data_IF_175573485490
#
_entry.id   IF_175573485490
#
_cell.length_a   1.000
_cell.length_b   1.000
_cell.length_c   1.000
_cell.angle_alpha   90.00
_cell.angle_beta   90.00
_cell.angle_gamma   90.00
#
_symmetry.space_group_name_H-M   'P 1'
#
loop_
_entity.id
_entity.type
_entity.pdbx_description
1 polymer ?
#
# COMPACT_ATOMS: atom_id res chain seq x y z
N UNK A 1 8.60 22.93 -24.94
CA UNK A 1 8.45 21.76 -24.85
C UNK A 1 8.51 21.39 -23.71
N UNK A 2 7.56 21.14 -22.92
CA UNK A 2 7.41 21.05 -20.99
C UNK A 2 6.39 20.00 -21.70
N UNK A 3 7.22 18.28 -20.73
CA UNK A 3 6.43 17.00 -20.84
C UNK A 3 5.38 17.56 -19.60
N UNK A 4 4.22 17.06 -19.72
CA UNK A 4 2.96 17.63 -18.75
C UNK A 4 3.10 16.14 -17.49
N UNK A 5 3.73 16.07 -16.48
CA UNK A 5 3.72 14.98 -15.81
C UNK A 5 3.81 15.37 -14.39
N UNK A 6 2.86 16.67 -14.34
CA UNK A 6 1.89 16.85 -12.82
C UNK A 6 0.84 17.50 -13.33
N UNK A 7 0.01 15.92 -13.55
CA UNK A 7 -1.34 16.11 -13.24
C UNK A 7 -2.06 15.37 -11.86
N UNK A 8 -1.05 16.03 -10.80
CA UNK A 8 -1.99 15.21 -9.47
C UNK A 8 -2.95 16.16 -9.01
N UNK A 9 -4.13 14.50 -9.45
CA UNK A 9 -5.38 15.21 -8.67
C UNK A 9 -6.05 16.48 -7.84
N UNK A 10 -6.43 17.13 -9.43
CA UNK A 10 -7.53 18.42 -9.14
C UNK A 10 -8.74 17.63 -8.08
N UNK A 11 -8.39 17.87 -7.07
CA UNK A 11 -9.70 17.27 -6.10
C UNK A 11 -11.09 17.45 -6.44
N UNK A 12 -11.43 16.54 -7.15
CA UNK A 12 -12.65 17.31 -7.67
C UNK A 12 -13.75 17.32 -6.81
N UNK A 13 -14.58 18.23 -6.46
CA UNK A 13 -16.08 18.31 -6.15
C UNK A 13 -16.46 16.95 -5.50
N UNK A 14 -16.29 15.64 -6.02
CA UNK A 14 -16.94 14.44 -5.97
C UNK A 14 -15.76 13.54 -5.00
N UNK A 15 -14.23 13.80 -5.46
CA UNK A 15 -13.53 13.11 -4.18
C UNK A 15 -13.28 13.93 -2.93
N UNK A 16 -13.79 15.40 -2.83
CA UNK A 16 -13.58 16.17 -1.53
C UNK A 16 -14.74 15.80 -0.19
N UNK A 17 -15.93 16.17 -1.47
CA UNK A 17 -17.24 16.39 -0.58
C UNK A 17 -18.58 15.02 -0.69
N UNK A 18 -18.26 14.50 -1.81
CA UNK A 18 -18.95 13.57 -1.75
C UNK A 18 -18.98 11.70 -2.07
N UNK A 19 -17.85 11.37 -1.34
CA UNK A 19 -17.32 10.31 -1.06
C UNK A 19 -16.58 10.23 -0.10
N UNK A 20 -16.97 9.19 0.72
CA UNK A 20 -16.69 8.52 1.79
C UNK A 20 -15.76 7.89 2.22
N UNK A 21 -14.95 7.93 3.00
CA UNK A 21 -13.55 6.68 3.14
C UNK A 21 -14.16 5.42 2.99
N UNK A 22 -15.36 5.39 3.80
CA UNK A 22 -15.64 3.65 4.71
C UNK A 22 -16.05 3.31 3.40
N UNK A 23 -16.60 3.65 2.21
CA UNK A 23 -17.19 3.57 1.03
C UNK A 23 -16.20 3.32 -0.13
N UNK A 24 -15.23 3.12 0.47
CA UNK A 24 -13.78 3.41 -1.04
C UNK A 24 -12.54 2.45 -0.93
N UNK A 25 -13.53 1.46 -0.07
CA UNK A 25 -12.17 0.41 0.90
C UNK A 25 -10.68 0.34 -0.10
N UNK A 26 -10.53 0.14 -1.74
CA UNK A 26 -9.78 -0.08 -2.56
C UNK A 26 -9.25 1.47 -2.84
N UNK A 27 -9.55 2.44 -2.91
CA UNK A 27 -9.04 3.72 -3.64
C UNK A 27 -8.19 4.25 -2.13
N UNK A 28 -9.07 4.50 -1.21
CA UNK A 28 -8.60 4.67 -0.19
C UNK A 28 -7.04 4.26 0.24
N UNK A 29 -6.61 2.94 0.55
CA UNK A 29 -5.48 2.43 0.51
C UNK A 29 -4.55 2.82 -0.66
N UNK A 30 -5.12 2.77 -1.93
CA UNK A 30 -4.52 3.77 -2.83
C UNK A 30 -3.82 4.80 -3.25
N UNK A 31 -4.54 5.43 -2.53
CA UNK A 31 -4.10 6.90 -2.09
C UNK A 31 -2.96 7.23 -0.87
N UNK A 32 -3.75 6.77 0.40
CA UNK A 32 -2.54 6.57 1.10
C UNK A 32 -1.33 6.24 0.69
N UNK A 33 -1.08 5.08 0.02
CA UNK A 33 0.05 4.70 -0.25
C UNK A 33 1.05 5.53 -1.00
N UNK A 34 0.16 6.25 -2.28
CA UNK A 34 0.87 7.06 -2.81
C UNK A 34 1.13 8.60 -2.08
N UNK A 35 0.32 9.04 -1.00
CA UNK A 35 0.44 10.47 -0.32
C UNK A 35 2.31 9.22 0.58
N UNK A 36 2.13 8.75 1.64
CA UNK A 36 2.81 8.07 2.37
C UNK A 36 4.04 8.12 1.60
N UNK A 37 4.07 7.29 0.11
CA UNK A 37 5.59 7.12 -0.28
C UNK A 37 5.97 8.80 -0.88
N UNK A 38 5.37 9.71 -1.00
CA UNK A 38 5.85 10.49 -1.47
C UNK A 38 6.80 11.35 -0.05
N UNK A 39 6.03 11.10 0.78
CA UNK A 39 7.00 11.90 2.10
C UNK A 39 8.45 10.54 2.47
N UNK A 40 8.81 9.81 1.94
CA UNK A 40 9.64 8.42 1.74
C UNK A 40 10.51 9.01 0.93
N UNK A 41 10.10 9.84 -0.11
CA UNK A 41 11.22 9.51 -1.31
C UNK A 41 11.30 10.90 -1.84
N UNK A 42 12.31 11.13 -2.60
CA UNK A 42 12.36 12.57 -3.60
C UNK A 42 12.18 12.22 -4.56
N UNK A 43 12.43 10.49 -4.87
CA UNK A 43 12.19 10.27 -6.63
C UNK A 43 10.71 9.99 -6.81
N UNK A 44 10.13 9.96 -7.89
CA UNK A 44 8.98 9.00 -8.01
C UNK A 44 8.50 7.97 -7.21
N UNK A 45 7.27 7.86 -6.72
CA UNK A 45 6.47 7.06 -5.95
C UNK A 45 6.64 5.48 -7.14
N UNK A 46 6.69 4.02 -6.18
CA UNK A 46 6.78 2.77 -6.75
C UNK A 46 4.94 2.24 -6.93
N UNK A 47 4.78 2.65 -8.56
CA UNK A 47 2.95 2.46 -8.93
C UNK A 47 2.63 0.64 -8.81
N UNK A 48 3.76 0.23 -8.87
CA UNK A 48 3.27 -1.01 -8.25
C UNK A 48 2.92 -1.62 -6.26
N UNK A 49 3.67 -0.77 -5.65
CA UNK A 49 3.65 -0.43 -3.89
C UNK A 49 2.04 -0.38 -3.98
N UNK A 50 1.93 0.91 -4.66
CA UNK A 50 0.61 1.78 -4.83
C UNK A 50 -0.55 0.12 -5.08
N UNK A 51 -0.47 -0.24 -6.35
CA UNK A 51 -1.17 -1.09 -6.82
C UNK A 51 -1.16 -2.52 -5.68
N UNK A 52 -0.42 -2.86 -5.28
CA UNK A 52 -0.67 -3.86 -3.93
C UNK A 52 -1.37 -3.27 -2.84
N UNK A 53 -0.91 -2.07 -2.48
CA UNK A 53 -2.24 -1.58 -1.22
C UNK A 53 -3.10 -1.44 -1.57
N UNK A 54 -3.79 -1.18 -3.01
CA UNK A 54 -5.22 -1.35 -3.14
C UNK A 54 -6.12 -2.38 -3.21
N UNK A 55 -4.98 -3.97 -2.07
CA UNK A 55 -5.72 -5.11 -2.19
C UNK A 55 -5.55 -5.44 -0.49
N UNK A 56 -5.21 -5.17 -0.50
CA UNK A 56 -5.37 -4.55 1.56
C UNK A 56 -6.74 -5.10 2.36
N UNK A 57 -7.67 -4.37 1.66
CA UNK A 57 -8.94 -4.85 2.33
C UNK A 57 -9.22 -5.96 2.12
N UNK A 58 -8.90 -6.95 1.16
CA UNK A 58 -9.01 -8.45 0.50
C UNK A 58 -8.47 -9.41 1.29
N UNK A 59 -7.51 -9.06 1.97
CA UNK A 59 -6.50 -10.06 2.41
C UNK A 59 -6.09 -9.87 4.15
N UNK A 60 -6.30 -10.58 4.69
CA UNK A 60 -5.61 -11.09 6.21
C UNK A 60 -4.34 -10.45 6.21
N UNK A 61 -3.46 -10.81 4.90
CA UNK A 61 -1.77 -10.61 5.39
C UNK A 61 -1.28 -9.71 4.13
N UNK A 62 -0.34 -9.40 4.09
CA UNK A 62 0.57 -9.17 3.38
C UNK A 62 1.77 -8.96 3.69
N UNK A 63 2.42 -9.91 2.76
CA UNK A 63 3.74 -10.68 2.89
C UNK A 63 4.92 -9.89 2.06
N UNK A 64 6.23 -9.16 2.99
CA UNK A 64 7.07 -8.52 2.44
C UNK A 64 8.52 -8.65 2.26
N UNK A 65 9.28 -8.46 1.39
CA UNK A 65 10.58 -8.50 1.69
C UNK A 65 11.61 -6.85 1.74
N UNK A 66 10.52 -6.60 1.73
CA UNK A 66 10.69 -4.85 1.72
C UNK A 66 10.47 -3.83 3.04
N UNK A 67 11.44 -3.34 4.04
CA UNK A 67 11.51 -2.91 5.08
C UNK A 67 10.39 -1.87 5.10
N UNK A 68 10.54 -0.98 3.71
CA UNK A 68 10.01 0.34 3.59
C UNK A 68 8.42 0.21 3.16
N UNK A 69 8.94 -0.96 2.37
CA UNK A 69 6.66 -1.27 2.12
C UNK A 69 6.20 -1.50 3.04
N UNK A 70 7.06 -2.92 4.20
CA UNK A 70 6.38 -3.00 5.31
C UNK A 70 5.84 -1.77 6.26
N UNK A 71 6.91 -0.44 6.71
CA UNK A 71 6.60 0.60 7.24
C UNK A 71 4.96 1.55 6.59
N UNK A 72 5.51 1.32 5.66
CA UNK A 72 4.14 2.18 4.97
C UNK A 72 3.24 0.99 4.94
N UNK A 73 3.21 0.08 4.87
CA UNK A 73 1.55 -0.96 5.29
C UNK A 73 0.68 -0.52 6.20
N UNK A 74 2.28 -0.40 7.19
CA UNK A 74 1.66 -0.24 8.59
C UNK A 74 0.82 0.88 9.47
N UNK A 75 1.88 2.03 8.51
CA UNK A 75 1.06 3.54 8.70
C UNK A 75 -0.36 3.51 8.13
N UNK A 76 -0.40 2.96 6.77
CA UNK A 76 -1.85 2.93 6.03
C UNK A 76 -2.88 2.20 7.09
N UNK A 77 -2.53 0.89 7.59
CA UNK A 77 -3.39 0.08 8.79
C UNK A 77 -3.57 0.88 10.15
N UNK A 78 -2.80 1.70 10.55
CA UNK A 78 -3.23 2.29 11.64
C UNK A 78 -4.36 3.75 11.33
N UNK A 79 -4.69 4.12 10.05
CA UNK A 79 -5.29 5.79 9.71
C UNK A 79 -6.20 4.70 8.88
N UNK A 80 -6.78 2.94 8.79
CA UNK A 80 -7.85 2.92 7.76
C UNK A 80 -9.18 3.20 7.92
N UNK A 81 -10.17 3.67 7.33
CA UNK A 81 -11.29 3.51 7.59
C UNK A 81 -11.94 2.14 7.80
N UNK A 82 -11.45 1.32 6.92
CA UNK A 82 -11.68 -0.02 7.58
C UNK A 82 -10.78 -1.16 7.26
N UNK A 83 -11.24 -2.50 7.76
CA UNK A 83 -10.37 -3.37 8.31
C UNK A 83 -9.43 -3.77 7.19
N UNK A 84 -7.69 -3.80 7.10
CA UNK A 84 -7.50 -3.97 6.49
C UNK A 84 -6.28 -5.23 6.86
N UNK A 85 -5.83 -5.68 5.82
CA UNK A 85 -4.85 -7.04 5.95
C UNK A 85 -3.27 -6.54 6.67
N UNK A 86 -2.79 -6.94 7.72
CA UNK A 86 -1.47 -6.45 8.32
C UNK A 86 -0.19 -6.83 7.65
N UNK A 87 0.90 -6.20 7.65
CA UNK A 87 2.17 -6.35 6.95
C UNK A 87 2.70 -7.29 7.70
N UNK A 88 3.76 -7.89 7.13
CA UNK A 88 4.51 -9.10 8.28
C UNK A 88 5.97 -9.34 6.99
N UNK A 89 7.15 -9.26 7.60
CA UNK A 89 8.24 -9.24 6.99
C UNK A 89 8.38 -10.51 6.47
N UNK A 90 8.89 -11.16 5.42
CA UNK A 90 8.98 -12.65 5.08
C UNK A 90 10.76 -12.33 4.45
N UNK A 91 11.16 -13.25 4.64
CA UNK A 91 12.81 -13.25 4.41
C UNK A 91 12.75 -12.97 2.28
N UNK A 92 13.84 -12.83 2.21
CA UNK A 92 13.96 -12.30 0.46
C UNK A 92 14.33 -13.60 0.36
N UNK A 93 14.03 -14.34 -1.23
CA UNK A 93 14.38 -15.79 -1.82
C UNK A 93 13.57 -15.59 -3.32
N UNK A 94 14.35 -16.28 -3.61
CA UNK A 94 14.41 -16.61 -5.18
C UNK A 94 13.08 -17.84 -5.30
N UNK A 95 12.23 -17.58 -6.59
CA UNK A 95 11.09 -18.02 -6.53
C UNK A 95 11.20 -19.69 -6.11
N UNK A 96 11.79 -20.56 -6.23
CA UNK A 96 11.92 -22.16 -5.72
C UNK A 96 12.11 -22.16 -4.27
N UNK A 97 12.28 -21.00 -3.45
CA UNK A 97 12.59 -21.21 -1.56
C UNK A 97 11.42 -19.84 -0.88
N UNK A 98 10.46 -19.67 -2.05
CA UNK A 98 9.42 -18.53 -1.51
C UNK A 98 8.74 -19.21 -0.27
N UNK A 99 8.23 -20.97 -0.15
CA UNK A 99 7.22 -21.24 0.86
C UNK A 99 8.11 -21.19 1.85
N UNK A 100 9.59 -21.77 2.29
CA UNK A 100 10.54 -22.20 3.04
C UNK A 100 10.85 -20.32 3.68
N UNK A 101 10.66 -19.05 2.67
CA UNK A 101 10.99 -17.76 3.55
C UNK A 101 9.27 -17.28 4.05
N UNK A 102 8.18 -17.68 3.26
CA UNK A 102 7.03 -17.14 4.35
C UNK A 102 6.53 -18.22 5.38
N UNK A 103 6.88 -19.45 5.22
CA UNK A 103 6.36 -20.24 6.36
C UNK A 103 6.86 -19.63 7.86
N UNK A 104 8.05 -18.82 7.98
CA UNK A 104 7.99 -18.29 9.02
C UNK A 104 6.99 -17.13 9.80
N UNK A 105 7.01 -16.58 8.63
CA UNK A 105 6.32 -14.78 8.86
C UNK A 105 4.64 -15.94 9.45
N UNK A 106 4.47 -16.98 9.02
CA UNK A 106 2.47 -17.54 9.12
C UNK A 106 2.73 -18.32 10.42
N UNK A 107 3.79 -18.53 10.89
CA UNK A 107 3.56 -19.76 12.29
C UNK A 107 3.87 -18.83 13.73
N UNK A 108 3.84 -17.63 13.44
CA UNK A 108 3.70 -16.56 14.51
C UNK A 108 2.09 -15.73 14.15
N UNK A 109 0.85 -15.79 13.66
CA UNK A 109 -0.23 -16.04 13.68
C UNK A 109 -0.82 -17.06 15.05
#
# INVERSE_FOLDING_TARGET
>A
MLQPACQYLVPSRFGLYEVEAEHMPRNWPRWAAQTVQADMKITHGNPRDVQHASHLPDCDLSLTADENFLRMLDQIAEQAPVSVGRGRRAAQAAHDGIVEAIQPALRTL
#
